data_IF_995722290994
#
_entry.id   IF_995722290994
#
_cell.length_a   1.000
_cell.length_b   1.000
_cell.length_c   1.000
_cell.angle_alpha   90.00
_cell.angle_beta   90.00
_cell.angle_gamma   90.00
#
_symmetry.space_group_name_H-M   'P 1'
#
loop_
_entity.id
_entity.type
_entity.pdbx_description
1 polymer ?
2 non-polymer ?
3 water ?
#
# COMPACT_ATOMS: atom_id res chain seq x y z
N UNK A 1 -1.47 -5.62 -17.96
CA UNK A 1 -0.53 -6.76 -17.83
C UNK A 1 -0.80 -7.39 -16.47
N UNK A 2 -0.25 -8.57 -16.16
CA UNK A 2 -0.48 -9.21 -14.85
C UNK A 2 0.76 -8.86 -14.07
N UNK A 3 0.76 -8.46 -12.81
CA UNK A 3 2.01 -8.13 -12.13
C UNK A 3 2.10 -8.99 -10.89
N UNK A 4 3.23 -9.68 -10.66
CA UNK A 4 3.41 -10.52 -9.47
C UNK A 4 4.00 -9.62 -8.38
N UNK A 5 3.81 -10.09 -7.17
CA UNK A 5 4.25 -9.35 -6.04
C UNK A 5 5.48 -9.96 -5.43
N UNK A 6 6.27 -10.73 -6.17
CA UNK A 6 7.47 -11.30 -5.59
C UNK A 6 8.41 -10.13 -5.31
N UNK A 7 8.35 -9.18 -6.22
CA UNK A 7 9.16 -7.98 -6.14
C UNK A 7 8.19 -6.82 -6.01
N UNK A 8 8.64 -5.68 -5.51
CA UNK A 8 7.80 -4.50 -5.34
C UNK A 8 7.21 -4.04 -6.68
N UNK A 9 5.93 -3.60 -6.81
CA UNK A 9 5.34 -3.28 -8.12
C UNK A 9 5.58 -1.86 -8.60
N UNK A 10 6.80 -1.64 -9.07
CA UNK A 10 7.34 -0.38 -9.59
C UNK A 10 7.09 -0.27 -11.06
N UNK A 11 6.64 0.88 -11.53
CA UNK A 11 6.35 1.09 -12.93
C UNK A 11 6.83 2.50 -13.28
N UNK A 12 6.99 2.73 -14.58
CA UNK A 12 7.43 4.00 -15.12
C UNK A 12 6.15 4.76 -15.39
N UNK A 13 6.17 6.02 -15.01
CA UNK A 13 5.03 6.90 -15.19
C UNK A 13 5.63 8.14 -15.90
N UNK A 14 4.82 8.94 -16.59
CA UNK A 14 5.27 10.15 -17.28
C UNK A 14 4.37 11.26 -16.74
N UNK A 15 5.01 12.24 -16.12
CA UNK A 15 4.35 13.39 -15.52
C UNK A 15 5.15 14.64 -15.82
N UNK A 16 4.42 15.52 -16.48
CA UNK A 16 4.95 16.79 -16.97
C UNK A 16 6.20 16.61 -17.81
N UNK A 17 6.12 15.77 -18.84
CA UNK A 17 7.32 15.48 -19.59
C UNK A 17 8.34 14.65 -18.80
N UNK A 18 8.41 14.64 -17.47
CA UNK A 18 9.39 13.81 -16.77
C UNK A 18 8.91 12.36 -16.63
N UNK A 19 9.80 11.38 -16.83
CA UNK A 19 9.49 9.95 -16.71
C UNK A 19 9.92 9.63 -15.28
N UNK A 20 9.25 8.76 -14.52
CA UNK A 20 9.59 8.44 -13.14
C UNK A 20 9.21 7.03 -12.75
N UNK A 21 9.71 6.45 -11.65
CA UNK A 21 9.33 5.09 -11.23
C UNK A 21 8.38 5.38 -10.08
N UNK A 22 7.30 4.64 -10.01
CA UNK A 22 6.32 4.80 -8.98
C UNK A 22 5.82 3.42 -8.62
N UNK A 23 5.49 3.33 -7.33
CA UNK A 23 4.97 2.11 -6.72
C UNK A 23 3.45 1.99 -6.88
N UNK A 24 2.86 0.90 -7.38
CA UNK A 24 1.40 0.76 -7.53
C UNK A 24 1.02 0.27 -6.14
N UNK A 25 0.40 1.17 -5.39
CA UNK A 25 -0.01 0.89 -4.04
C UNK A 25 -1.51 0.77 -3.71
N UNK A 26 -2.06 -0.43 -3.47
CA UNK A 26 -3.47 -0.55 -3.15
C UNK A 26 -3.77 -0.14 -1.70
N UNK A 27 -2.75 0.04 -0.84
CA UNK A 27 -2.99 0.56 0.51
C UNK A 27 -3.00 2.07 0.57
N UNK A 28 -2.73 2.75 -0.54
CA UNK A 28 -2.69 4.21 -0.69
C UNK A 28 -3.98 4.81 -1.23
N UNK A 29 -4.77 5.55 -0.48
CA UNK A 29 -5.97 6.13 -1.02
C UNK A 29 -5.68 7.12 -2.14
N UNK A 30 -4.66 7.98 -1.95
CA UNK A 30 -4.25 9.02 -2.90
C UNK A 30 -2.88 8.79 -3.48
N UNK A 31 -2.57 9.49 -4.57
CA UNK A 31 -1.28 9.41 -5.22
C UNK A 31 -0.41 10.52 -4.61
N UNK A 32 0.82 10.18 -4.22
CA UNK A 32 1.76 11.12 -3.58
C UNK A 32 3.06 11.04 -4.35
N UNK A 33 3.58 12.17 -4.80
CA UNK A 33 4.84 12.23 -5.52
C UNK A 33 5.87 13.03 -4.69
N UNK A 34 7.13 12.76 -4.94
CA UNK A 34 8.24 13.42 -4.26
C UNK A 34 8.22 14.85 -4.78
N UNK A 35 8.71 15.78 -3.99
CA UNK A 35 8.79 17.21 -4.25
C UNK A 35 9.10 17.64 -5.67
N UNK A 36 8.15 18.34 -6.29
CA UNK A 36 8.29 18.80 -7.66
C UNK A 36 7.38 19.98 -7.95
N UNK A 37 7.63 20.50 -9.14
CA UNK A 37 6.89 21.65 -9.61
C UNK A 37 5.73 21.27 -10.50
N UNK A 38 4.56 21.64 -10.06
CA UNK A 38 3.40 21.36 -10.84
C UNK A 38 2.71 22.71 -10.89
N UNK A 39 2.23 23.00 -12.08
CA UNK A 39 1.50 24.23 -12.35
C UNK A 39 0.09 24.21 -11.80
N UNK A 40 -0.34 25.40 -11.44
CA UNK A 40 -1.68 25.53 -10.92
C UNK A 40 -1.60 25.87 -9.45
N UNK A 41 -2.79 25.98 -8.92
CA UNK A 41 -2.98 26.34 -7.54
C UNK A 41 -3.12 25.01 -6.79
N UNK A 42 -2.64 25.05 -5.55
CA UNK A 42 -2.67 23.91 -4.68
C UNK A 42 -3.27 24.33 -3.34
N UNK A 43 -3.72 23.36 -2.58
CA UNK A 43 -4.30 23.62 -1.28
C UNK A 43 -3.49 22.75 -0.32
N UNK A 44 -3.28 23.08 0.96
CA UNK A 44 -2.53 22.21 1.88
C UNK A 44 -3.39 21.13 2.51
N UNK A 45 -2.74 19.99 2.76
CA UNK A 45 -3.42 18.85 3.35
C UNK A 45 -2.46 18.12 4.27
N UNK A 46 -2.89 17.28 5.18
CA UNK A 46 -2.01 16.54 6.05
C UNK A 46 -2.40 15.09 5.73
N UNK A 47 -1.49 14.15 5.43
CA UNK A 47 -1.85 12.74 5.11
C UNK A 47 -1.10 11.84 6.09
N UNK A 48 -1.59 10.69 6.54
CA UNK A 48 -0.91 9.86 7.53
C UNK A 48 -0.64 8.44 7.11
N UNK A 49 0.48 7.88 7.46
CA UNK A 49 0.79 6.51 7.17
C UNK A 49 1.33 5.91 8.45
N UNK A 50 2.19 4.89 8.27
CA UNK A 50 2.93 4.29 9.39
C UNK A 50 3.90 5.42 9.74
N UNK A 51 4.12 5.60 11.03
CA UNK A 51 5.02 6.65 11.41
C UNK A 51 4.32 7.96 11.60
N UNK A 52 3.15 8.22 11.01
CA UNK A 52 2.50 9.49 11.27
C UNK A 52 2.18 10.29 10.04
N UNK A 53 2.03 11.58 10.27
CA UNK A 53 1.52 12.52 9.28
C UNK A 53 2.51 13.44 8.60
N UNK A 54 2.33 13.76 7.32
CA UNK A 54 3.24 14.68 6.61
C UNK A 54 2.34 15.73 5.91
N UNK A 55 2.87 16.92 5.66
CA UNK A 55 2.15 18.01 5.03
C UNK A 55 2.52 17.92 3.56
N UNK A 56 1.50 18.04 2.73
CA UNK A 56 1.67 17.95 1.29
C UNK A 56 0.90 19.08 0.62
N UNK A 57 1.12 19.34 -0.66
CA UNK A 57 0.43 20.37 -1.45
C UNK A 57 -0.52 19.56 -2.35
N UNK A 58 -1.82 19.75 -2.36
CA UNK A 58 -2.75 19.01 -3.18
C UNK A 58 -3.04 19.71 -4.50
N UNK A 59 -2.83 19.05 -5.62
CA UNK A 59 -3.10 19.63 -6.92
C UNK A 59 -4.23 18.78 -7.50
N UNK A 60 -5.27 19.37 -8.06
CA UNK A 60 -6.36 18.59 -8.63
C UNK A 60 -6.16 18.60 -10.14
N UNK A 61 -6.73 17.57 -10.76
CA UNK A 61 -6.73 17.32 -12.21
C UNK A 61 -5.45 17.42 -13.01
N UNK A 62 -4.58 16.56 -12.53
CA UNK A 62 -3.25 16.39 -13.08
C UNK A 62 -3.42 15.10 -13.91
N UNK A 63 -2.81 15.12 -15.09
CA UNK A 63 -2.82 14.02 -16.05
C UNK A 63 -1.50 13.28 -15.85
N UNK A 64 -1.59 11.97 -15.79
CA UNK A 64 -0.43 11.13 -15.60
C UNK A 64 -0.69 9.88 -16.42
N UNK A 65 0.37 9.43 -17.02
CA UNK A 65 0.33 8.26 -17.87
C UNK A 65 0.99 7.15 -17.09
N UNK A 66 0.28 6.06 -16.86
CA UNK A 66 0.77 4.89 -16.12
C UNK A 66 0.79 3.76 -17.14
N UNK A 67 1.99 3.42 -17.59
CA UNK A 67 2.22 2.36 -18.59
C UNK A 67 1.35 2.65 -19.82
N UNK A 68 1.51 3.81 -20.47
CA UNK A 68 0.70 4.13 -21.65
C UNK A 68 -0.75 4.56 -21.39
N UNK A 69 -1.30 4.29 -20.23
CA UNK A 69 -2.67 4.67 -20.01
C UNK A 69 -2.69 6.04 -19.36
N UNK A 70 -3.46 6.90 -19.98
CA UNK A 70 -3.63 8.24 -19.50
C UNK A 70 -4.62 8.13 -18.34
N UNK A 71 -4.48 8.93 -17.29
CA UNK A 71 -5.37 8.94 -16.11
C UNK A 71 -5.30 10.36 -15.59
N UNK A 72 -6.38 10.86 -15.01
CA UNK A 72 -6.35 12.22 -14.49
C UNK A 72 -6.92 12.23 -13.10
N UNK A 73 -6.34 12.99 -12.19
CA UNK A 73 -6.88 13.04 -10.84
C UNK A 73 -6.05 13.92 -9.95
N UNK A 74 -6.38 13.96 -8.66
CA UNK A 74 -5.64 14.68 -7.59
C UNK A 74 -4.29 13.99 -7.37
N UNK A 75 -3.27 14.81 -7.21
CA UNK A 75 -1.93 14.33 -6.99
C UNK A 75 -1.43 15.10 -5.79
N UNK A 76 -0.84 14.47 -4.79
CA UNK A 76 -0.32 15.18 -3.62
C UNK A 76 1.17 15.15 -3.85
N UNK A 77 1.78 16.27 -3.52
CA UNK A 77 3.23 16.45 -3.65
C UNK A 77 3.84 16.78 -2.26
N UNK A 78 4.91 16.09 -1.89
CA UNK A 78 5.47 16.38 -0.60
C UNK A 78 6.60 15.45 -0.24
N UNK A 79 7.10 15.47 0.99
CA UNK A 79 8.28 14.71 1.41
C UNK A 79 8.05 13.20 1.57
N UNK A 80 7.66 12.55 0.48
CA UNK A 80 7.41 11.13 0.47
C UNK A 80 8.77 10.55 0.08
N UNK A 81 9.10 9.40 0.71
CA UNK A 81 10.28 8.62 0.37
C UNK A 81 10.19 7.96 -1.00
N UNK A 82 9.01 7.70 -1.58
CA UNK A 82 8.92 7.04 -2.89
C UNK A 82 7.65 7.55 -3.56
N UNK A 83 7.62 7.57 -4.88
CA UNK A 83 6.43 8.04 -5.60
C UNK A 83 5.40 6.91 -5.45
N UNK A 84 4.16 7.16 -5.08
CA UNK A 84 3.12 6.15 -4.88
C UNK A 84 1.91 6.47 -5.72
N UNK A 85 1.40 5.53 -6.50
CA UNK A 85 0.21 5.71 -7.33
C UNK A 85 -0.84 5.02 -6.47
N UNK A 86 -1.80 5.76 -5.99
CA UNK A 86 -2.84 5.23 -5.12
C UNK A 86 -4.09 4.88 -5.89
N UNK A 87 -5.07 4.48 -5.10
CA UNK A 87 -6.33 3.94 -5.62
C UNK A 87 -7.11 4.88 -6.54
N UNK A 88 -7.02 6.18 -6.26
CA UNK A 88 -7.68 7.22 -7.03
C UNK A 88 -7.25 7.15 -8.51
N UNK A 89 -6.06 6.74 -8.94
CA UNK A 89 -5.70 6.66 -10.35
C UNK A 89 -5.62 5.17 -10.72
N UNK A 90 -5.44 4.23 -9.78
CA UNK A 90 -5.37 2.82 -10.14
C UNK A 90 -6.72 2.40 -10.70
N UNK A 91 -7.81 2.91 -10.15
CA UNK A 91 -9.12 2.55 -10.66
C UNK A 91 -9.29 3.04 -12.12
N UNK A 92 -8.78 4.22 -12.42
CA UNK A 92 -8.86 4.83 -13.74
C UNK A 92 -8.20 3.99 -14.81
N UNK A 93 -7.17 3.19 -14.52
CA UNK A 93 -6.56 2.38 -15.59
C UNK A 93 -7.11 0.97 -15.55
N UNK A 94 -8.09 0.69 -14.70
CA UNK A 94 -8.69 -0.62 -14.68
C UNK A 94 -7.94 -1.62 -13.84
N UNK A 95 -7.13 -1.17 -12.91
CA UNK A 95 -6.37 -2.11 -12.12
C UNK A 95 -7.20 -2.84 -11.07
N UNK A 96 -7.13 -4.16 -10.98
CA UNK A 96 -7.84 -4.93 -9.98
C UNK A 96 -6.79 -5.88 -9.33
N UNK A 97 -7.16 -6.43 -8.18
CA UNK A 97 -6.37 -7.35 -7.35
C UNK A 97 -7.01 -8.73 -7.51
N UNK A 98 -6.30 -9.79 -7.85
CA UNK A 98 -6.86 -11.13 -8.04
C UNK A 98 -6.09 -12.24 -7.39
N UNK A 99 -6.80 -13.24 -6.93
CA UNK A 99 -6.32 -14.47 -6.28
C UNK A 99 -7.54 -15.43 -6.25
N UNK B 1 -10.96 -14.47 -6.29
CA UNK B 1 -11.91 -13.34 -6.49
C UNK B 1 -11.19 -12.20 -7.16
N UNK B 2 -11.91 -11.24 -7.69
CA UNK B 2 -11.35 -10.08 -8.36
C UNK B 2 -11.85 -8.96 -7.48
N UNK B 3 -10.96 -8.10 -7.04
CA UNK B 3 -11.29 -6.98 -6.17
C UNK B 3 -10.92 -5.70 -6.93
N UNK B 4 -11.91 -4.82 -7.10
CA UNK B 4 -11.69 -3.56 -7.80
C UNK B 4 -11.23 -2.60 -6.72
N UNK B 5 -10.80 -1.41 -7.07
CA UNK B 5 -10.32 -0.52 -6.04
C UNK B 5 -11.07 0.76 -5.78
N UNK B 6 -12.38 0.79 -6.00
CA UNK B 6 -13.19 1.99 -5.76
C UNK B 6 -13.26 2.18 -4.27
N UNK B 7 -13.11 1.10 -3.53
CA UNK B 7 -13.15 1.16 -2.09
C UNK B 7 -11.82 0.61 -1.58
N UNK B 8 -11.58 0.73 -0.30
CA UNK B 8 -10.34 0.21 0.27
C UNK B 8 -10.47 -1.30 0.22
N UNK B 9 -9.48 -2.08 -0.27
CA UNK B 9 -9.55 -3.56 -0.28
C UNK B 9 -9.38 -4.24 1.10
N UNK B 10 -10.43 -4.21 1.92
CA UNK B 10 -10.48 -4.78 3.25
C UNK B 10 -11.01 -6.19 3.26
N UNK B 11 -10.43 -7.19 3.92
CA UNK B 11 -10.93 -8.56 3.96
C UNK B 11 -10.94 -9.00 5.43
N UNK B 12 -11.57 -10.10 5.70
CA UNK B 12 -11.63 -10.64 7.03
C UNK B 12 -10.52 -11.67 7.05
N UNK B 13 -9.74 -11.65 8.12
CA UNK B 13 -8.62 -12.58 8.32
C UNK B 13 -8.97 -13.26 9.65
N UNK B 14 -8.54 -14.47 9.88
CA UNK B 14 -8.83 -15.16 11.12
C UNK B 14 -7.45 -15.38 11.71
N UNK B 15 -7.20 -14.93 12.91
CA UNK B 15 -5.90 -15.11 13.55
C UNK B 15 -6.17 -15.29 15.05
N UNK B 16 -5.64 -16.37 15.60
CA UNK B 16 -5.88 -16.73 17.00
C UNK B 16 -7.31 -17.18 17.30
N UNK B 17 -8.00 -17.71 16.29
CA UNK B 17 -9.42 -17.98 16.45
C UNK B 17 -10.23 -16.67 16.50
N UNK B 18 -9.66 -15.50 16.16
CA UNK B 18 -10.36 -14.22 16.16
C UNK B 18 -10.50 -13.69 14.74
N UNK B 19 -11.61 -13.06 14.36
CA UNK B 19 -11.72 -12.53 13.01
C UNK B 19 -11.37 -11.07 13.21
N UNK B 20 -10.76 -10.49 12.18
CA UNK B 20 -10.31 -9.12 12.08
C UNK B 20 -10.43 -8.70 10.61
N UNK B 21 -10.32 -7.41 10.39
CA UNK B 21 -10.41 -6.78 9.09
C UNK B 21 -8.99 -6.26 8.83
N UNK B 22 -8.49 -6.51 7.62
CA UNK B 22 -7.17 -6.08 7.20
C UNK B 22 -7.25 -5.61 5.74
N UNK B 23 -6.30 -4.78 5.46
CA UNK B 23 -6.15 -4.16 4.18
C UNK B 23 -5.21 -4.88 3.25
N UNK B 24 -5.54 -5.22 2.01
CA UNK B 24 -4.60 -5.89 1.13
C UNK B 24 -3.77 -4.75 0.59
N UNK B 25 -2.50 -4.72 0.97
CA UNK B 25 -1.58 -3.68 0.57
C UNK B 25 -0.35 -4.07 -0.26
N UNK B 26 -0.38 -3.82 -1.58
CA UNK B 26 0.73 -4.14 -2.46
C UNK B 26 1.93 -3.20 -2.20
N UNK B 27 1.69 -2.07 -1.57
CA UNK B 27 2.77 -1.17 -1.27
C UNK B 27 3.43 -1.52 0.05
N UNK B 28 3.09 -2.58 0.78
CA UNK B 28 3.69 -2.96 2.05
C UNK B 28 4.54 -4.19 1.91
N UNK B 29 5.86 -4.16 2.15
CA UNK B 29 6.65 -5.39 2.01
C UNK B 29 6.29 -6.45 3.03
N UNK B 30 5.87 -6.03 4.21
CA UNK B 30 5.52 -6.90 5.31
C UNK B 30 4.10 -6.67 5.72
N UNK B 31 3.67 -7.58 6.60
CA UNK B 31 2.35 -7.64 7.21
C UNK B 31 2.41 -7.05 8.63
N UNK B 32 1.71 -6.00 9.02
CA UNK B 32 1.77 -5.40 10.35
C UNK B 32 0.36 -5.46 10.94
N UNK B 33 0.22 -5.94 12.16
CA UNK B 33 -1.07 -6.05 12.83
C UNK B 33 -1.04 -5.12 14.02
N UNK B 34 -2.21 -4.61 14.42
CA UNK B 34 -2.36 -3.72 15.57
C UNK B 34 -1.97 -4.59 16.76
N UNK B 35 -1.69 -3.98 17.91
CA UNK B 35 -1.30 -4.67 19.12
C UNK B 35 -2.21 -5.82 19.52
N UNK B 36 -1.50 -6.94 19.73
CA UNK B 36 -2.09 -8.22 20.12
C UNK B 36 -1.07 -9.19 20.72
N UNK B 37 -1.62 -10.24 21.29
CA UNK B 37 -0.82 -11.25 21.92
C UNK B 37 -0.65 -12.45 21.00
N UNK B 38 0.60 -12.69 20.62
CA UNK B 38 0.92 -13.81 19.76
C UNK B 38 1.86 -14.76 20.52
N UNK B 39 1.78 -16.09 20.27
CA UNK B 39 2.69 -17.09 20.82
C UNK B 39 4.17 -17.01 20.41
N UNK B 40 5.04 -17.29 21.38
CA UNK B 40 6.47 -17.40 21.13
C UNK B 40 7.26 -16.18 21.54
N UNK B 41 8.43 -16.20 20.93
CA UNK B 41 9.46 -15.18 21.13
C UNK B 41 9.34 -14.29 19.93
N UNK B 42 9.85 -13.11 20.13
CA UNK B 42 9.82 -12.11 19.11
C UNK B 42 11.18 -11.50 19.02
N UNK B 43 11.52 -10.91 17.90
CA UNK B 43 12.80 -10.25 17.70
C UNK B 43 12.48 -8.87 17.18
N UNK B 44 13.36 -7.87 17.29
CA UNK B 44 13.01 -6.48 16.99
C UNK B 44 13.10 -6.07 15.53
N UNK B 45 12.27 -5.13 15.05
CA UNK B 45 12.30 -4.66 13.67
C UNK B 45 11.88 -3.18 13.67
N UNK B 46 12.48 -2.43 12.76
CA UNK B 46 12.28 -1.00 12.53
C UNK B 46 11.62 -1.01 11.15
N UNK B 47 10.55 -0.30 10.93
CA UNK B 47 9.89 -0.30 9.64
C UNK B 47 9.57 1.16 9.39
N UNK B 48 9.73 1.65 8.16
CA UNK B 48 9.48 3.06 7.83
C UNK B 48 8.36 3.19 6.83
N UNK B 49 7.41 4.09 7.03
CA UNK B 49 6.32 4.30 6.09
C UNK B 49 6.39 5.72 5.60
N UNK B 50 5.24 6.29 5.25
CA UNK B 50 5.13 7.68 4.80
C UNK B 50 5.48 8.64 5.94
N UNK B 51 5.14 8.39 7.21
CA UNK B 51 5.47 9.37 8.23
C UNK B 51 6.75 9.12 9.00
N UNK B 52 7.58 8.15 8.62
CA UNK B 52 8.78 7.86 9.39
C UNK B 52 8.81 6.43 9.85
N UNK B 53 9.49 6.13 10.96
CA UNK B 53 9.74 4.75 11.39
C UNK B 53 9.08 4.35 12.70
N UNK B 54 8.67 3.11 12.84
CA UNK B 54 8.06 2.60 14.06
C UNK B 54 8.92 1.36 14.40
N UNK B 55 8.94 0.94 15.65
CA UNK B 55 9.70 -0.19 16.16
C UNK B 55 8.56 -1.19 16.32
N UNK B 56 8.70 -2.44 15.89
CA UNK B 56 7.63 -3.44 16.01
C UNK B 56 8.22 -4.72 16.56
N UNK B 57 7.41 -5.74 16.80
CA UNK B 57 7.87 -7.03 17.32
C UNK B 57 7.63 -8.01 16.18
N UNK B 58 8.60 -8.82 15.82
CA UNK B 58 8.49 -9.78 14.73
C UNK B 58 8.20 -11.19 15.20
N UNK B 59 7.18 -11.88 14.73
CA UNK B 59 6.88 -13.25 15.15
C UNK B 59 6.96 -14.05 13.86
N UNK B 60 7.58 -15.20 13.87
CA UNK B 60 7.69 -16.00 12.65
C UNK B 60 6.79 -17.22 12.66
N UNK B 61 6.43 -17.70 11.47
CA UNK B 61 5.58 -18.88 11.27
C UNK B 61 4.16 -18.82 11.86
N UNK B 62 3.54 -17.67 11.71
CA UNK B 62 2.19 -17.50 12.21
C UNK B 62 1.16 -17.92 11.11
N UNK B 63 0.12 -18.65 11.51
CA UNK B 63 -0.94 -19.09 10.61
C UNK B 63 -1.96 -17.95 10.65
N UNK B 64 -2.42 -17.59 9.49
CA UNK B 64 -3.41 -16.56 9.33
C UNK B 64 -4.20 -17.01 8.10
N UNK B 65 -5.50 -16.92 8.09
CA UNK B 65 -6.33 -17.33 6.95
C UNK B 65 -6.80 -16.00 6.40
N UNK B 66 -6.63 -15.74 5.12
CA UNK B 66 -7.02 -14.51 4.42
C UNK B 66 -7.99 -15.05 3.38
N UNK B 67 -9.27 -14.70 3.49
CA UNK B 67 -10.39 -15.13 2.60
C UNK B 67 -10.45 -16.63 2.33
N UNK B 68 -10.36 -17.36 3.44
CA UNK B 68 -10.37 -18.81 3.38
C UNK B 68 -9.09 -19.41 2.82
N UNK B 69 -7.97 -18.66 2.75
CA UNK B 69 -6.70 -19.18 2.28
C UNK B 69 -5.78 -19.12 3.48
N UNK B 70 -5.23 -20.25 3.85
CA UNK B 70 -4.31 -20.32 5.00
C UNK B 70 -2.92 -19.95 4.53
N UNK B 71 -2.29 -19.01 5.21
CA UNK B 71 -0.93 -18.54 4.91
C UNK B 71 -0.18 -18.81 6.25
N UNK B 72 1.15 -18.99 6.23
CA UNK B 72 1.98 -19.25 7.41
C UNK B 72 3.25 -18.44 7.20
N UNK B 73 3.44 -17.36 7.97
CA UNK B 73 4.62 -16.55 7.76
C UNK B 73 4.87 -15.58 8.87
N UNK B 74 5.72 -14.60 8.58
CA UNK B 74 6.14 -13.54 9.47
C UNK B 74 5.12 -12.43 9.54
N UNK B 75 4.74 -12.12 10.78
CA UNK B 75 3.78 -11.09 11.11
C UNK B 75 4.48 -10.17 12.11
N UNK B 76 4.39 -8.86 11.89
CA UNK B 76 4.98 -7.82 12.75
C UNK B 76 3.84 -7.23 13.59
N UNK B 77 3.96 -6.95 14.88
CA UNK B 77 2.89 -6.37 15.70
C UNK B 77 3.43 -5.03 16.20
N UNK B 78 2.65 -3.97 16.19
CA UNK B 78 3.16 -2.67 16.48
C UNK B 78 2.09 -1.62 16.28
N UNK B 79 2.40 -0.32 16.46
CA UNK B 79 1.42 0.78 16.45
C UNK B 79 1.03 1.24 15.07
N UNK B 80 0.32 0.39 14.39
CA UNK B 80 -0.14 0.67 13.04
C UNK B 80 -1.57 1.21 13.12
N UNK B 81 -1.92 2.16 12.26
CA UNK B 81 -3.29 2.65 12.19
C UNK B 81 -4.31 1.65 11.73
N UNK B 82 -3.85 0.63 11.02
CA UNK B 82 -4.72 -0.39 10.47
C UNK B 82 -3.94 -1.70 10.30
N UNK B 83 -4.61 -2.84 10.25
CA UNK B 83 -3.98 -4.16 10.08
C UNK B 83 -3.62 -4.16 8.59
N UNK B 84 -2.38 -4.49 8.25
CA UNK B 84 -1.85 -4.51 6.88
C UNK B 84 -1.38 -5.89 6.39
N UNK B 85 -1.91 -6.44 5.29
CA UNK B 85 -1.45 -7.74 4.80
C UNK B 85 -0.50 -7.30 3.69
N UNK B 86 0.78 -7.60 3.88
CA UNK B 86 1.81 -7.18 2.96
C UNK B 86 2.14 -8.24 1.92
N UNK B 87 3.07 -7.91 1.06
CA UNK B 87 3.46 -8.82 -0.02
C UNK B 87 3.96 -10.17 0.43
N UNK B 88 4.65 -10.27 1.57
CA UNK B 88 5.14 -11.57 2.04
C UNK B 88 3.97 -12.58 2.20
N UNK B 89 2.72 -12.18 2.51
CA UNK B 89 1.59 -13.10 2.66
C UNK B 89 0.75 -12.99 1.40
N UNK B 90 0.64 -11.88 0.69
CA UNK B 90 -0.15 -11.79 -0.55
C UNK B 90 0.46 -12.78 -1.59
N UNK B 91 1.77 -13.05 -1.65
CA UNK B 91 2.38 -13.99 -2.60
C UNK B 91 2.03 -15.42 -2.27
N UNK B 92 1.82 -15.73 -0.99
CA UNK B 92 1.48 -17.07 -0.60
C UNK B 92 0.05 -17.34 -0.99
N UNK B 93 -0.94 -16.43 -1.06
CA UNK B 93 -2.32 -16.78 -1.46
C UNK B 93 -2.52 -16.55 -2.96
N UNK B 94 -1.44 -16.28 -3.69
CA UNK B 94 -1.46 -16.16 -5.14
C UNK B 94 -1.97 -14.86 -5.72
N UNK B 95 -1.84 -13.78 -4.98
CA UNK B 95 -2.34 -12.49 -5.45
C UNK B 95 -1.52 -11.67 -6.46
N UNK B 96 -2.17 -11.17 -7.53
CA UNK B 96 -1.50 -10.37 -8.55
C UNK B 96 -2.31 -9.10 -8.84
N UNK B 97 -1.68 -8.13 -9.50
CA UNK B 97 -2.25 -6.87 -9.89
C UNK B 97 -2.53 -7.01 -11.36
N UNK B 98 -3.71 -6.67 -11.86
CA UNK B 98 -4.00 -6.79 -13.28
C UNK B 98 -4.71 -5.59 -13.87
N UNK B 99 -4.24 -5.17 -15.02
CA UNK B 99 -4.82 -4.07 -15.77
C UNK B 99 -4.35 -4.34 -17.23
X LIG C 1 5.09 -0.74 5.55
X LIG C 1 5.78 -2.08 5.51
X LIG C 1 5.95 0.08 6.50
X LIG C 1 3.69 -0.93 6.12
X LIG C 1 5.09 -0.21 4.25
X LIG C 1 4.43 0.97 3.92
X LIG C 1 4.28 1.95 4.69
X LIG C 1 3.93 1.07 2.71
X LIG C 1 3.23 2.31 2.35
X LIG C 1 3.91 2.79 1.06
X LIG C 1 5.40 3.05 1.25
X LIG C 1 6.34 2.17 0.71
X LIG C 1 7.70 2.42 0.91
X LIG C 1 8.12 3.54 1.64
X LIG C 1 7.18 4.42 2.17
X LIG C 1 5.81 4.17 1.98
X LIG C 1 1.68 2.24 2.25
X LIG C 1 1.23 1.20 1.43
X LIG C 1 0.99 1.94 3.55
X LIG C 1 -0.38 2.54 3.68
X LIG C 1 -0.97 2.05 5.02
X LIG C 1 -2.20 2.81 5.51
X LIG C 1 -2.10 3.65 6.61
X LIG C 1 -3.23 4.34 7.06
X LIG C 1 -4.46 4.20 6.42
X LIG C 1 -4.57 3.36 5.32
X LIG C 1 -3.44 2.66 4.87
X LIG C 1 -0.28 4.07 3.62
X LIG C 1 0.69 4.71 4.03
X LIG C 1 -1.32 4.71 3.11
X LIG C 1 -1.36 6.16 3.01
X LIG C 1 -0.87 6.72 1.67
X LIG C 1 -0.69 8.17 1.89
X LIG C 1 0.49 6.26 1.24
X LIG C 1 -2.86 6.44 3.15
X LIG C 1 -3.94 5.84 2.61
X LIG C 1 -4.97 6.37 3.35
X LIG C 1 -4.45 7.27 4.29
X LIG C 1 -3.09 7.29 4.13
#
# INVERSE_FOLDING_TARGET
>A
PQITLWQRPLVTIKIGGQLKEALLDTGADDTILEEMSLPGRWKPKMVGGIGGFIKVRQYDQILIEICGHKAIGTVLVGPTPINIIGRNLLTQIGCTLNF
>B
PQITLWQRPLVTIKIGGQLKEALLDTGADDTILEEMSLPGRWKPKMVGGIGGFIKVRQYDQILIEICGHKAIGTVLVGPTPINIIGRNLLTQIGCTLNF
>C hetero
1 IM1 C1 C2 C3 C4 O5 C6 O7 N8 C9 C10 C11 C12 C13 C14 C15 C16 C17 O18 C19 C20 C21 C22 C23 C24 C25 C26 C27 C28 O29 N30 C31 C32 C33 C34 C35 N36 C37 C38 N39
#
